data_IF_550379866997
#
_entry.id   IF_550379866997
#
_cell.length_a   1.000
_cell.length_b   1.000
_cell.length_c   1.000
_cell.angle_alpha   90.00
_cell.angle_beta   90.00
_cell.angle_gamma   90.00
#
_symmetry.space_group_name_H-M   'P 1'
#
loop_
_entity.id
_entity.type
_entity.pdbx_description
1 polymer ?
#
# COMPACT_ATOMS: atom_id res chain seq x y z
N UNK A 1 -33.29 38.32 39.47
CA UNK A 1 -33.60 39.60 38.97
C UNK A 1 -33.46 39.55 37.58
N UNK A 2 -34.67 39.44 36.98
CA UNK A 2 -34.84 40.26 36.02
C UNK A 2 -34.86 41.10 35.06
N UNK A 3 -35.58 41.48 33.63
CA UNK A 3 -36.85 41.30 32.71
C UNK A 3 -36.33 41.61 31.71
N UNK A 4 -36.95 40.83 30.66
CA UNK A 4 -38.48 40.84 30.14
C UNK A 4 -38.84 41.84 29.50
N UNK A 5 -38.73 42.40 28.56
CA UNK A 5 -39.65 41.99 27.04
C UNK A 5 -39.59 42.88 26.16
N UNK A 6 -40.56 42.58 24.99
CA UNK A 6 -40.34 43.47 23.72
C UNK A 6 -41.23 44.21 23.53
N UNK A 7 -41.33 45.29 22.14
CA UNK A 7 -41.87 46.08 22.02
C UNK A 7 -41.98 45.95 20.04
N UNK A 8 -43.07 45.83 19.85
CA UNK A 8 -43.78 45.44 18.45
C UNK A 8 -44.33 46.78 18.27
N UNK A 9 -44.99 47.58 17.38
CA UNK A 9 -45.51 48.47 16.56
C UNK A 9 -44.84 50.11 16.16
N UNK A 10 -44.95 50.52 15.00
CA UNK A 10 -46.17 50.89 14.38
C UNK A 10 -45.65 51.19 12.53
N UNK A 11 -47.08 50.75 12.34
CA UNK A 11 -47.23 51.15 10.69
C UNK A 11 -47.63 52.87 11.06
N UNK A 12 -47.24 53.74 9.84
CA UNK A 12 -47.74 54.55 9.17
C UNK A 12 -48.22 54.74 7.60
N UNK A 13 -49.13 54.98 7.35
CA UNK A 13 -49.39 54.67 6.15
C UNK A 13 -49.90 56.63 5.79
N UNK A 14 -48.74 56.83 4.79
CA UNK A 14 -49.49 58.22 4.93
C UNK A 14 -49.00 58.80 3.09
N UNK A 15 -50.40 58.52 2.61
CA UNK A 15 -51.14 58.80 0.81
C UNK A 15 -50.56 59.89 0.90
N UNK A 16 -50.64 60.41 -0.28
CA UNK A 16 -50.53 61.50 -1.45
C UNK A 16 -49.13 62.37 -2.10
N UNK A 17 -49.46 62.31 -3.14
CA UNK A 17 -49.25 63.02 -4.30
C UNK A 17 -48.93 63.04 -5.55
N UNK A 18 -49.70 62.58 -6.79
CA UNK A 18 -49.24 63.36 -7.97
C UNK A 18 -49.11 64.30 -8.10
N UNK A 19 -47.75 64.03 -8.77
CA UNK A 19 -47.06 65.37 -9.76
C UNK A 19 -46.63 64.70 -11.16
N UNK A 20 -47.02 64.63 -12.31
CA UNK A 20 -46.97 64.48 -13.52
C UNK A 20 -45.99 64.98 -14.13
N UNK A 21 -44.54 64.25 -14.07
CA UNK A 21 -43.25 64.49 -14.80
C UNK A 21 -43.68 63.72 -16.35
N UNK A 22 -44.06 64.95 -17.24
CA UNK A 22 -43.62 64.52 -18.54
C UNK A 22 -41.91 63.74 -18.90
N UNK A 23 -42.33 62.75 -18.87
CA UNK A 23 -40.69 61.98 -19.43
C UNK A 23 -40.82 62.31 -20.94
N UNK A 24 -39.62 63.07 -21.32
CA UNK A 24 -39.15 62.51 -23.06
C UNK A 24 -38.41 61.26 -22.88
N UNK A 25 -38.60 60.77 -23.80
CA UNK A 25 -38.53 59.78 -24.61
C UNK A 25 -37.33 60.02 -25.13
N UNK A 26 -36.72 60.35 -24.72
CA UNK A 26 -34.97 60.16 -25.53
C UNK A 26 -34.48 58.66 -25.79
N UNK A 27 -34.59 58.88 -27.07
CA UNK A 27 -33.81 57.21 -27.97
C UNK A 27 -32.03 57.57 -27.53
N UNK A 28 -32.39 56.28 -26.71
CA UNK A 28 -30.87 55.61 -26.57
C UNK A 28 -30.25 55.08 -27.75
N UNK A 29 -29.61 55.73 -28.49
CA UNK A 29 -28.58 54.69 -29.51
C UNK A 29 -28.18 53.15 -29.14
N UNK A 30 -29.44 52.26 -29.41
CA UNK A 30 -28.76 50.81 -29.82
C UNK A 30 -27.45 50.53 -29.97
N UNK A 31 -26.96 50.69 -29.57
CA UNK A 31 -25.18 50.39 -29.75
C UNK A 31 -25.48 48.97 -30.04
N UNK A 32 -25.37 48.66 -31.23
CA UNK A 32 -24.77 47.39 -31.63
C UNK A 32 -23.53 46.56 -31.29
N UNK A 33 -23.74 46.10 -29.86
CA UNK A 33 -22.00 45.48 -29.58
C UNK A 33 -22.38 44.21 -29.75
N UNK A 34 -21.87 43.23 -30.34
CA UNK A 34 -21.89 41.82 -30.02
C UNK A 34 -21.83 40.66 -28.89
N UNK A 35 -23.47 41.15 -28.33
CA UNK A 35 -23.43 40.78 -27.12
C UNK A 35 -23.90 38.84 -27.62
N UNK A 36 -23.27 38.71 -28.81
CA UNK A 36 -23.47 37.28 -29.16
C UNK A 36 -21.75 36.37 -28.85
N UNK A 37 -20.68 37.18 -28.35
CA UNK A 37 -19.52 36.47 -28.40
C UNK A 37 -19.41 36.09 -26.92
N UNK A 38 -19.81 37.07 -26.13
CA UNK A 38 -19.68 36.42 -24.13
C UNK A 38 -20.17 35.24 -24.25
N UNK A 39 -21.63 35.95 -24.81
CA UNK A 39 -22.29 34.03 -24.73
C UNK A 39 -22.15 32.76 -25.54
N UNK A 40 -21.34 32.93 -26.28
CA UNK A 40 -20.54 31.40 -27.00
C UNK A 40 -19.43 31.12 -26.33
N UNK A 41 -18.49 31.98 -25.89
CA UNK A 41 -17.50 31.71 -25.00
C UNK A 41 -17.86 31.34 -23.40
N UNK A 42 -19.10 31.77 -22.40
CA UNK A 42 -19.83 31.34 -22.00
C UNK A 42 -20.46 29.62 -21.70
N UNK A 43 -20.94 29.54 -22.68
CA UNK A 43 -21.63 27.99 -22.72
C UNK A 43 -20.58 27.13 -23.35
N UNK A 44 -19.38 27.55 -24.28
CA UNK A 44 -18.24 26.52 -24.55
C UNK A 44 -17.84 26.34 -22.93
N UNK A 45 -17.45 27.30 -22.38
CA UNK A 45 -16.67 26.74 -20.77
C UNK A 45 -17.55 25.80 -20.16
N UNK A 46 -18.69 25.86 -19.85
CA UNK A 46 -19.77 25.49 -19.45
C UNK A 46 -19.79 23.90 -20.05
N UNK A 47 -19.86 24.14 -20.98
CA UNK A 47 -19.98 22.43 -21.90
C UNK A 47 -18.49 21.88 -21.04
N UNK A 48 -17.31 22.29 -21.48
CA UNK A 48 -15.76 22.00 -21.08
C UNK A 48 -16.15 21.59 -19.54
N UNK A 49 -16.86 22.06 -18.22
CA UNK A 49 -16.91 21.80 -17.27
C UNK A 49 -17.65 20.53 -17.34
N UNK A 50 -18.87 20.66 -17.63
CA UNK A 50 -19.52 19.45 -17.63
C UNK A 50 -19.25 18.26 -18.48
N UNK A 51 -18.48 17.93 -19.60
CA UNK A 51 -17.63 17.24 -20.32
C UNK A 51 -16.22 16.45 -19.31
N UNK A 52 -15.91 17.37 -18.73
CA UNK A 52 -14.78 17.16 -17.80
C UNK A 52 -15.33 16.13 -16.16
N UNK A 53 -16.43 17.03 -16.13
CA UNK A 53 -17.14 16.27 -14.80
C UNK A 53 -17.64 14.59 -15.73
N UNK A 54 -18.34 14.43 -16.63
CA UNK A 54 -18.64 13.23 -16.99
C UNK A 54 -17.38 12.65 -17.38
N UNK A 55 -16.37 13.19 -17.72
CA UNK A 55 -14.69 11.92 -18.18
C UNK A 55 -14.39 11.38 -16.91
N UNK A 56 -14.08 12.38 -15.74
CA UNK A 56 -13.77 12.11 -14.67
C UNK A 56 -14.76 11.22 -13.74
N UNK A 57 -16.43 11.48 -13.96
CA UNK A 57 -16.73 10.25 -13.19
C UNK A 57 -17.11 8.68 -14.02
N UNK A 58 -17.02 9.03 -15.66
CA UNK A 58 -16.76 7.67 -16.05
C UNK A 58 -15.24 6.87 -15.79
N UNK A 59 -14.41 8.06 -15.32
CA UNK A 59 -13.02 7.12 -15.08
C UNK A 59 -13.04 6.66 -14.08
N UNK A 60 -13.71 7.66 -12.80
CA UNK A 60 -13.74 6.63 -11.93
C UNK A 60 -14.66 5.48 -11.59
N UNK A 61 -15.46 5.47 -12.56
CA UNK A 61 -16.31 3.95 -12.52
C UNK A 61 -15.42 2.86 -13.40
N UNK A 62 -14.62 3.24 -14.29
CA UNK A 62 -14.05 2.01 -15.06
C UNK A 62 -12.77 2.04 -13.83
N UNK A 63 -12.52 2.68 -13.42
CA UNK A 63 -11.21 2.87 -12.27
C UNK A 63 -12.29 1.44 -11.31
N UNK A 64 -13.35 1.70 -10.99
CA UNK A 64 -13.72 0.95 -9.76
C UNK A 64 -13.96 -0.20 -10.10
N UNK A 65 -14.41 -0.18 -11.45
CA UNK A 65 -15.17 -1.87 -12.10
C UNK A 65 -13.28 -2.51 -12.52
N UNK A 66 -12.11 -2.07 -12.66
CA UNK A 66 -11.04 -2.42 -12.91
C UNK A 66 -11.05 -3.08 -11.28
N UNK A 67 -10.99 -2.09 -10.52
CA UNK A 67 -10.26 -2.74 -8.69
C UNK A 67 -10.93 -3.91 -8.68
N UNK A 68 -12.67 -3.57 -9.16
CA UNK A 68 -13.49 -4.55 -8.42
C UNK A 68 -13.43 -6.04 -9.34
N UNK A 69 -13.03 -6.30 -10.77
CA UNK A 69 -12.40 -7.47 -11.28
C UNK A 69 -11.22 -7.76 -11.04
N UNK A 70 -10.23 -7.19 -10.78
CA UNK A 70 -8.74 -7.47 -9.97
C UNK A 70 -9.23 -7.86 -8.66
N UNK A 71 -9.88 -8.03 -7.80
CA UNK A 71 -10.85 -8.16 -6.55
C UNK A 71 -11.19 -9.57 -6.62
N UNK A 72 -12.07 -9.79 -7.58
CA UNK A 72 -12.85 -11.44 -8.01
C UNK A 72 -11.85 -11.75 -8.28
N UNK A 73 -10.93 -11.63 -8.72
CA UNK A 73 -9.95 -12.82 -9.75
C UNK A 73 -8.95 -13.26 -8.97
N UNK A 74 -9.01 -13.00 -7.73
CA UNK A 74 -8.16 -13.07 -6.76
C UNK A 74 -6.61 -12.73 -7.13
N UNK A 75 -6.11 -12.34 -8.29
CA UNK A 75 -4.92 -11.63 -8.52
C UNK A 75 -4.62 -10.50 -6.88
N UNK A 76 -5.40 -10.35 -6.66
CA UNK A 76 -4.82 -9.22 -5.45
C UNK A 76 -4.05 -9.98 -4.28
N UNK A 77 -4.16 -10.81 -4.10
CA UNK A 77 -3.22 -11.57 -3.27
C UNK A 77 -1.91 -11.46 -3.65
N UNK A 78 -1.96 -11.83 -4.71
CA UNK A 78 -0.11 -12.17 -5.06
C UNK A 78 0.36 -10.18 -5.60
N UNK A 79 -0.48 -9.84 -5.88
CA UNK A 79 0.17 -8.02 -5.89
C UNK A 79 0.28 -7.37 -4.66
N UNK A 80 -0.52 -7.76 -3.71
CA UNK A 80 -0.40 -7.14 -2.52
C UNK A 80 1.07 -7.74 -1.92
N UNK A 81 1.80 -8.62 -1.47
CA UNK A 81 3.27 -9.14 -1.80
C UNK A 81 4.00 -8.59 -2.61
N UNK A 82 3.45 -8.62 -4.13
CA UNK A 82 4.95 -7.64 -4.48
C UNK A 82 4.43 -6.27 -4.81
N UNK A 83 3.60 -5.35 -3.87
CA UNK A 83 3.37 -4.20 -4.09
C UNK A 83 4.38 -4.14 -2.18
N UNK A 84 4.21 -4.86 -1.24
CA UNK A 84 5.19 -4.72 -0.05
C UNK A 84 6.25 -4.87 -0.84
N UNK A 85 6.92 -5.61 -1.35
CA UNK A 85 8.15 -5.86 -1.68
C UNK A 85 8.61 -4.88 -2.62
N UNK A 86 8.33 -4.09 -3.39
CA UNK A 86 8.27 -3.17 -4.04
C UNK A 86 8.57 -1.51 -3.68
N UNK A 87 7.28 -1.59 -2.20
CA UNK A 87 7.48 -0.75 -1.35
C UNK A 87 9.19 -0.64 -0.56
N UNK A 88 9.13 -1.78 0.12
CA UNK A 88 10.49 -2.02 0.23
C UNK A 88 11.52 -1.88 -0.11
N UNK A 89 11.70 -2.23 -1.84
CA UNK A 89 12.93 -1.91 -2.11
C UNK A 89 12.83 -0.40 -2.90
N UNK A 90 11.52 0.54 -2.97
CA UNK A 90 11.75 1.93 -2.72
C UNK A 90 12.32 2.11 -1.82
N UNK A 91 11.93 2.01 -0.41
CA UNK A 91 12.60 2.61 0.56
C UNK A 91 13.46 2.12 0.75
N UNK A 92 14.61 1.49 0.60
CA UNK A 92 15.72 1.11 0.67
C UNK A 92 16.70 2.01 -0.34
N UNK A 93 16.18 2.28 -1.08
CA UNK A 93 16.79 3.07 -2.12
C UNK A 93 16.65 4.63 -2.22
N UNK A 94 15.94 5.16 -1.28
CA UNK A 94 15.15 6.03 -0.73
C UNK A 94 16.16 6.80 0.50
N UNK A 95 16.52 5.60 1.19
CA UNK A 95 17.68 5.83 2.41
C UNK A 95 18.57 4.94 2.25
N UNK A 96 20.04 5.32 1.28
CA UNK A 96 20.68 5.16 1.60
C UNK A 96 21.98 5.06 2.84
N UNK A 97 22.26 3.87 3.52
CA UNK A 97 23.08 3.83 4.47
C UNK A 97 24.48 4.64 4.69
N UNK A 98 25.31 4.74 5.24
CA UNK A 98 26.26 5.60 5.53
C UNK A 98 27.80 4.69 4.66
N UNK A 99 27.26 3.11 4.15
CA UNK A 99 28.16 2.60 3.53
C UNK A 99 29.07 1.58 4.37
N UNK A 100 29.83 0.86 3.66
CA UNK A 100 31.04 -0.37 4.27
C UNK A 100 32.23 0.60 4.86
N UNK A 101 32.46 0.06 5.84
CA UNK A 101 32.71 -1.08 6.71
C UNK A 101 31.81 -1.13 7.57
N UNK A 102 30.87 -1.90 8.16
CA UNK A 102 30.26 -1.66 9.60
C UNK A 102 30.23 -2.70 10.67
N UNK A 103 30.20 -2.67 11.77
CA UNK A 103 29.96 -3.59 12.33
C UNK A 103 28.69 -4.09 12.70
N UNK A 104 28.42 -5.51 12.42
CA UNK A 104 27.13 -6.16 12.50
C UNK A 104 26.81 -6.78 13.54
N UNK A 105 27.87 -6.72 14.46
CA UNK A 105 26.97 -7.10 16.29
C UNK A 105 26.83 -8.87 16.19
N UNK A 106 26.71 -9.57 14.75
CA UNK A 106 26.47 -10.92 15.05
C UNK A 106 28.33 -11.72 15.23
N UNK A 107 28.40 -12.05 16.82
CA UNK A 107 29.44 -12.71 17.19
C UNK A 107 30.26 -14.27 16.45
N UNK A 108 29.20 -15.00 16.02
CA UNK A 108 29.41 -16.22 15.38
C UNK A 108 28.73 -16.11 14.11
N UNK A 109 28.87 -15.80 12.98
CA UNK A 109 28.34 -15.81 11.68
C UNK A 109 28.26 -17.80 11.49
N UNK A 110 26.82 -18.61 11.71
CA UNK A 110 26.80 -19.59 10.45
C UNK A 110 26.47 -19.85 9.28
N UNK A 111 25.93 -18.71 8.95
CA UNK A 111 25.58 -18.90 7.76
C UNK A 111 25.00 -17.68 6.98
N UNK A 112 25.41 -17.36 5.63
CA UNK A 112 24.91 -15.36 4.97
C UNK A 112 24.95 -16.75 3.12
N UNK A 113 23.52 -15.35 3.47
CA UNK A 113 22.71 -15.44 2.18
C UNK A 113 22.66 -14.37 1.73
N UNK A 114 22.87 -14.20 0.48
CA UNK A 114 22.37 -12.94 -0.69
C UNK A 114 21.11 -12.70 -0.78
N UNK A 115 20.37 -11.86 -1.01
CA UNK A 115 19.30 -11.47 -1.68
C UNK A 115 19.13 -9.98 -2.16
N UNK A 116 18.23 -9.82 -3.26
CA UNK A 116 18.02 -8.36 -4.02
C UNK A 116 18.52 -7.27 -3.45
N UNK A 117 19.67 -6.91 -3.71
CA UNK A 117 20.10 -5.16 -2.82
C UNK A 117 20.12 -5.58 -1.47
N UNK A 118 20.51 -6.41 -0.96
CA UNK A 118 20.46 -7.19 0.85
C UNK A 118 20.99 -8.38 0.78
N UNK A 119 21.59 -8.64 2.01
CA UNK A 119 22.19 -10.06 2.40
C UNK A 119 21.28 -10.05 4.26
N UNK A 120 21.41 -11.28 4.72
CA UNK A 120 21.15 -11.96 5.82
C UNK A 120 22.00 -12.56 6.61
N UNK A 121 22.51 -12.22 7.87
CA UNK A 121 23.48 -12.90 8.30
C UNK A 121 22.82 -13.69 9.84
N UNK A 122 23.41 -14.78 9.69
CA UNK A 122 22.65 -15.54 10.56
C UNK A 122 23.46 -15.81 11.85
N UNK A 123 23.79 -15.79 13.21
CA UNK A 123 24.20 -15.96 14.49
C UNK A 123 23.64 -17.09 14.76
N UNK A 124 24.19 -16.91 16.30
CA UNK A 124 23.71 -18.49 16.96
C UNK A 124 22.43 -17.85 17.49
N UNK A 125 22.18 -16.39 18.08
CA UNK A 125 20.95 -15.36 19.02
C UNK A 125 19.99 -15.53 17.90
N UNK A 126 20.53 -15.15 16.69
CA UNK A 126 19.37 -14.68 15.42
C UNK A 126 20.02 -14.44 14.15
N UNK A 127 18.90 -13.29 13.45
CA UNK A 127 19.80 -13.25 12.13
C UNK A 127 19.63 -11.41 11.88
N UNK A 128 20.05 -10.87 11.10
CA UNK A 128 20.50 -9.64 11.00
C UNK A 128 20.55 -9.34 9.30
N UNK A 129 19.55 -8.67 8.77
CA UNK A 129 19.54 -8.36 7.41
C UNK A 129 20.41 -6.72 7.13
N UNK A 130 20.96 -6.53 5.73
CA UNK A 130 21.60 -5.79 5.82
C UNK A 130 21.63 -5.24 4.12
N UNK A 131 21.04 -3.80 3.77
CA UNK A 131 21.12 -3.24 2.46
C UNK A 131 22.82 -3.18 1.98
N UNK A 132 22.31 -3.42 0.78
CA UNK A 132 24.52 -3.50 0.09
C UNK A 132 24.79 -2.14 0.53
N UNK A 133 24.02 -1.38 0.79
CA UNK A 133 24.68 0.55 1.28
C UNK A 133 25.25 0.45 2.57
N UNK A 134 24.81 -0.87 3.57
CA UNK A 134 25.38 -0.71 4.90
C UNK A 134 24.49 -0.29 6.06
N UNK A 135 22.63 -0.53 5.31
CA UNK A 135 21.72 -0.01 6.28
C UNK A 135 21.71 -1.32 7.11
N UNK A 136 21.00 -1.57 8.29
CA UNK A 136 20.12 -2.65 8.96
C UNK A 136 19.05 -2.81 8.58
N UNK A 137 18.53 -3.53 7.53
CA UNK A 137 17.02 -3.19 7.85
C UNK A 137 16.41 -4.23 8.41
N UNK A 138 16.81 -4.88 9.09
CA UNK A 138 15.74 -6.09 9.80
C UNK A 138 17.01 -6.64 11.03
N UNK A 139 16.49 -6.61 12.13
CA UNK A 139 17.22 -7.90 13.06
C UNK A 139 16.21 -8.33 14.13
N UNK A 140 16.39 -9.97 14.05
CA UNK A 140 15.21 -11.25 14.31
C UNK A 140 16.25 -11.78 15.24
N UNK A 141 15.69 -11.72 16.74
CA UNK A 141 16.15 -12.88 17.62
C UNK A 141 15.36 -13.99 17.46
N UNK A 142 15.78 -15.30 17.35
CA UNK A 142 15.33 -16.89 17.36
C UNK A 142 15.85 -17.29 18.83
N UNK A 143 14.62 -17.23 19.55
CA UNK A 143 15.55 -18.94 20.48
C UNK A 143 15.82 -20.20 19.72
N UNK A 144 15.97 -20.32 18.33
CA UNK A 144 15.46 -21.42 18.18
C UNK A 144 17.16 -22.14 17.93
N UNK A 145 17.35 -23.34 18.44
CA UNK A 145 17.84 -24.36 19.25
C UNK A 145 18.86 -24.67 18.53
N UNK A 146 18.69 -24.79 16.93
CA UNK A 146 19.17 -25.03 15.57
C UNK A 146 19.24 -24.53 14.67
N UNK A 147 19.52 -22.83 14.85
CA UNK A 147 18.86 -21.94 13.55
C UNK A 147 19.18 -22.54 12.10
N UNK A 148 18.28 -22.37 11.26
CA UNK A 148 18.85 -22.43 9.64
C UNK A 148 18.17 -21.04 8.62
N UNK A 149 18.67 -21.33 8.02
CA UNK A 149 18.50 -20.12 7.09
C UNK A 149 18.69 -20.72 5.21
N UNK A 150 17.29 -19.99 4.63
CA UNK A 150 16.86 -20.28 3.35
C UNK A 150 16.38 -19.06 2.82
N UNK A 151 17.39 -18.73 1.77
CA UNK A 151 17.36 -17.55 1.11
C UNK A 151 16.71 -17.36 -0.48
N UNK A 152 15.57 -16.64 -0.67
CA UNK A 152 15.16 -16.31 -2.39
C UNK A 152 15.47 -14.74 -2.07
N UNK A 153 14.95 -14.34 -3.38
CA UNK A 153 15.26 -13.17 -4.09
C UNK A 153 14.88 -12.12 -2.89
N UNK A 154 13.93 -11.72 -2.20
CA UNK A 154 13.27 -10.82 -1.29
C UNK A 154 12.63 -11.49 -0.35
N UNK A 155 12.44 -12.63 0.17
CA UNK A 155 12.39 -13.20 0.80
C UNK A 155 13.22 -14.34 1.53
N UNK A 156 13.20 -14.52 3.04
CA UNK A 156 13.86 -15.75 3.20
C UNK A 156 13.23 -16.37 4.65
N UNK A 157 13.51 -17.84 4.60
CA UNK A 157 12.90 -18.40 6.10
C UNK A 157 14.26 -18.50 6.85
N UNK A 158 13.72 -18.96 8.48
CA UNK A 158 14.48 -18.95 9.15
C UNK A 158 13.59 -20.04 9.96
N UNK A 159 14.29 -21.67 10.05
CA UNK A 159 13.99 -22.12 10.78
C UNK A 159 14.36 -23.23 11.39
N UNK A 160 13.68 -23.80 12.92
CA UNK A 160 14.89 -24.76 13.84
C UNK A 160 14.93 -25.89 12.84
N UNK A 161 16.53 -26.27 12.57
CA UNK A 161 16.50 -27.49 11.97
C UNK A 161 16.41 -29.11 13.60
N UNK A 162 15.42 -29.52 12.70
CA UNK A 162 15.10 -30.31 13.57
C UNK A 162 13.77 -30.12 14.62
N UNK A 163 13.67 -28.51 14.67
CA UNK A 163 12.38 -28.67 15.19
C UNK A 163 11.53 -28.50 14.71
N UNK A 164 9.64 -27.73 15.01
CA UNK A 164 8.76 -27.77 14.28
C UNK A 164 8.96 -26.06 13.72
N UNK A 165 8.85 -24.89 13.88
CA UNK A 165 9.10 -23.74 14.06
C UNK A 165 9.69 -23.23 12.89
N UNK A 166 8.87 -22.51 12.03
CA UNK A 166 9.65 -21.48 10.71
C UNK A 166 9.00 -20.31 10.57
N UNK A 167 9.37 -19.23 10.33
CA UNK A 167 9.44 -18.10 10.06
C UNK A 167 9.59 -17.54 8.96
N UNK A 168 8.66 -16.75 8.21
CA UNK A 168 8.96 -16.17 6.53
C UNK A 168 9.21 -14.99 6.79
N UNK A 169 10.12 -14.27 6.30
CA UNK A 169 10.45 -12.93 6.36
C UNK A 169 10.78 -12.25 5.53
N UNK A 170 10.48 -10.87 5.13
CA UNK A 170 10.89 -10.07 4.24
C UNK A 170 12.27 -9.23 4.74
N UNK A 171 12.95 -8.34 3.53
CA UNK A 171 13.86 -7.64 4.14
C UNK A 171 13.91 -6.89 5.46
N UNK A 172 12.32 -6.06 5.81
CA UNK A 172 12.15 -5.39 6.71
C UNK A 172 11.40 -5.74 7.48
N UNK A 173 10.17 -6.85 7.71
CA UNK A 173 9.03 -7.20 8.47
C UNK A 173 9.18 -8.65 8.40
N UNK A 174 8.42 -9.15 9.81
CA UNK A 174 7.87 -10.44 9.48
C UNK A 174 6.21 -10.58 8.43
N UNK A 175 6.23 -11.83 7.82
CA UNK A 175 5.46 -11.94 6.87
C UNK A 175 4.77 -13.09 7.82
N UNK A 176 4.74 -14.10 7.95
CA UNK A 176 4.38 -14.98 8.97
C UNK A 176 5.57 -16.20 9.96
N UNK A 177 4.64 -16.47 10.92
CA UNK A 177 5.25 -17.59 11.61
C UNK A 177 4.06 -18.71 11.25
N UNK A 178 5.11 -19.72 11.54
CA UNK A 178 3.95 -21.27 11.32
C UNK A 178 4.60 -22.31 11.73
N UNK A 179 3.76 -22.85 12.76
CA UNK A 179 4.68 -24.34 13.59
C UNK A 179 4.03 -25.55 12.65
N UNK A 180 4.91 -26.21 12.56
CA UNK A 180 4.64 -27.56 11.51
C UNK A 180 4.35 -29.06 12.60
N UNK A 181 3.58 -30.07 12.16
CA UNK A 181 3.17 -30.84 12.50
C UNK A 181 4.28 -32.08 13.34
N UNK A 182 5.54 -32.12 12.18
CA UNK A 182 6.59 -32.77 12.18
C UNK A 182 7.75 -32.07 12.28
N UNK A 183 8.91 -32.49 12.69
CA UNK A 183 9.95 -31.95 12.76
C UNK A 183 10.46 -31.25 11.11
N UNK A 184 11.35 -30.03 11.24
CA UNK A 184 11.44 -29.57 9.86
C UNK A 184 12.71 -30.25 9.67
N UNK A 185 13.11 -30.78 8.85
CA UNK A 185 14.32 -31.41 7.68
C UNK A 185 15.15 -29.86 7.48
N UNK A 186 14.60 -29.60 6.23
CA UNK A 186 14.98 -28.92 5.55
C UNK A 186 14.22 -27.72 4.83
N UNK A 187 14.61 -26.93 4.50
CA UNK A 187 13.69 -25.63 3.79
C UNK A 187 14.17 -25.21 2.54
N UNK A 188 13.63 -24.84 1.78
CA UNK A 188 14.25 -24.36 0.86
C UNK A 188 13.21 -22.65 0.35
N UNK A 189 13.90 -22.21 -0.33
CA UNK A 189 12.83 -20.64 -0.95
C UNK A 189 13.18 -20.46 -2.25
N UNK A 190 12.19 -20.42 -3.19
CA UNK A 190 12.58 -19.96 -4.47
C UNK A 190 12.31 -18.05 -4.55
N UNK A 191 13.04 -17.81 -6.03
CA UNK A 191 13.01 -15.84 -5.77
C UNK A 191 11.46 -15.47 -6.32
N UNK A 192 10.71 -16.73 -6.58
CA UNK A 192 9.08 -15.71 -6.23
C UNK A 192 8.63 -16.22 -4.89
N UNK A 193 8.94 -16.61 -3.84
CA UNK A 193 9.06 -16.38 -2.50
C UNK A 193 7.93 -17.72 -2.11
N UNK A 194 7.86 -18.71 -3.15
CA UNK A 194 7.52 -20.31 -2.98
C UNK A 194 8.87 -20.80 -2.06
N UNK A 195 7.55 -21.58 -0.73
CA UNK A 195 8.60 -21.97 -0.09
C UNK A 195 8.47 -23.89 0.05
N UNK A 196 9.87 -24.64 -0.13
CA UNK A 196 9.71 -26.30 0.16
C UNK A 196 9.88 -26.08 1.68
N UNK A 197 9.11 -26.97 2.13
CA UNK A 197 9.66 -27.49 3.35
C UNK A 197 9.49 -29.14 3.58
N UNK A 198 10.73 -29.66 3.85
CA UNK A 198 10.92 -31.30 4.12
C UNK A 198 10.42 -32.06 5.66
N UNK A 199 9.76 -32.03 6.34
CA UNK A 199 9.22 -33.09 7.33
C UNK A 199 9.80 -34.19 7.84
N UNK A 200 10.37 -34.59 8.91
CA UNK A 200 9.64 -35.87 9.32
C UNK A 200 8.29 -37.04 8.84
N UNK A 201 8.49 -37.51 8.62
CA UNK A 201 7.02 -38.28 8.46
C UNK A 201 7.18 -39.91 9.09
N UNK A 202 6.28 -40.63 10.02
CA UNK A 202 6.75 -41.59 10.24
C UNK A 202 5.73 -42.45 9.39
N UNK A 203 5.29 -42.15 8.44
CA UNK A 203 4.86 -43.47 7.41
C UNK A 203 5.87 -43.74 6.06
N UNK A 204 7.01 -42.45 5.93
CA UNK A 204 7.56 -42.20 4.59
C UNK A 204 9.15 -41.84 5.42
N UNK A 205 9.93 -41.73 4.17
CA UNK A 205 11.89 -41.28 4.75
C UNK A 205 11.29 -39.48 4.65
N UNK A 206 10.18 -38.91 4.32
CA UNK A 206 10.07 -37.42 3.93
C UNK A 206 9.08 -37.36 4.00
N UNK A 207 8.18 -35.92 3.87
CA UNK A 207 7.15 -34.99 3.21
C UNK A 207 7.57 -34.13 2.77
N UNK A 208 7.31 -33.93 1.92
CA UNK A 208 7.36 -32.66 1.33
C UNK A 208 6.43 -31.38 0.79
N UNK A 209 6.36 -30.54 1.83
CA UNK A 209 5.11 -29.30 1.13
C UNK A 209 5.85 -28.46 0.47
N UNK A 210 5.00 -27.71 -0.33
CA UNK A 210 5.12 -26.49 -0.91
C UNK A 210 4.12 -25.09 -0.17
N UNK A 211 4.35 -24.20 -0.16
CA UNK A 211 3.60 -23.09 0.10
C UNK A 211 4.05 -21.84 -0.86
N UNK A 212 2.80 -21.21 -1.52
CA UNK A 212 3.02 -20.86 -1.92
C UNK A 212 3.26 -19.27 -1.73
N UNK A 213 3.82 -18.12 -2.57
CA UNK A 213 4.13 -16.94 -1.51
C UNK A 213 2.74 -16.14 -1.28
N UNK A 214 1.30 -17.05 -1.35
CA UNK A 214 -0.08 -16.19 -0.50
C UNK A 214 -0.36 -17.06 0.77
N UNK A 215 0.21 -17.85 1.29
CA UNK A 215 0.27 -19.00 2.40
C UNK A 215 -0.79 -20.09 1.62
N UNK A 216 -0.94 -20.47 0.88
CA UNK A 216 -1.40 -21.77 0.53
C UNK A 216 -0.61 -22.84 0.29
N UNK A 217 -0.88 -23.68 0.82
CA UNK A 217 -0.29 -24.66 0.82
C UNK A 217 -0.54 -25.96 -0.51
N UNK A 218 0.21 -26.45 -1.27
CA UNK A 218 -0.06 -27.23 -2.24
C UNK A 218 0.66 -28.63 -1.30
N UNK A 219 0.13 -29.71 -0.95
CA UNK A 219 0.55 -30.98 -0.68
C UNK A 219 1.20 -31.95 -1.94
N UNK A 220 2.20 -31.82 -1.90
CA UNK A 220 2.52 -33.26 -3.43
C UNK A 220 2.92 -34.38 -2.83
N UNK A 221 2.38 -34.81 -2.94
CA UNK A 221 2.41 -36.85 -2.54
C UNK A 221 3.39 -37.37 -3.37
#
# INVERSE_FOLDING_TARGET
SSDLTPLWEHCHCTKGQESMRKRQRGTRPVSDEPLSAGRVEYLEQARERVRNRRIRRTALIVVALTLVVLFTTGIVGSSVAMAKDWADTARILLFPGTGWPQQTGVMEVKQLASMNSSFVELGEEGCVVWSRTGTRLNSIQSGYARPALAAGKNRFVLYNRSGNELRVESRTQNLYTKTMESSITLCAMADNGTLAVVTEDPGSAARLRVYSSDRKSTRLN
#
